data_IF_618365465668
#
_entry.id   IF_618365465668
#
_cell.length_a   1.000
_cell.length_b   1.000
_cell.length_c   1.000
_cell.angle_alpha   90.00
_cell.angle_beta   90.00
_cell.angle_gamma   90.00
#
_symmetry.space_group_name_H-M   'P 1'
#
loop_
_entity.id
_entity.type
_entity.pdbx_description
1 polymer ?
#
# COMPACT_ATOMS: atom_id res chain seq x y z
N UNK A 1 -7.32 1.14 -32.35
CA UNK A 1 -7.37 1.27 -30.90
C UNK A 1 -7.79 2.72 -30.40
N UNK A 2 -8.52 2.49 -29.56
CA UNK A 2 -8.68 4.46 -28.97
C UNK A 2 -8.42 4.33 -27.48
N UNK A 3 -7.85 5.11 -26.99
CA UNK A 3 -7.96 5.56 -25.35
C UNK A 3 -9.46 5.88 -25.04
N UNK A 4 -9.51 5.88 -23.79
CA UNK A 4 -11.00 6.27 -23.59
C UNK A 4 -10.79 6.69 -22.04
N UNK A 5 -11.47 8.06 -22.11
CA UNK A 5 -12.10 8.54 -20.63
C UNK A 5 -13.03 7.53 -19.44
N UNK A 6 -12.12 6.50 -18.80
CA UNK A 6 -12.90 5.99 -17.60
C UNK A 6 -14.43 6.63 -16.92
N UNK A 7 -13.94 7.88 -16.93
CA UNK A 7 -15.39 8.37 -15.82
C UNK A 7 -16.69 8.76 -16.69
N UNK A 8 -16.26 9.53 -18.02
CA UNK A 8 -16.96 9.56 -18.96
C UNK A 8 -17.40 8.84 -20.43
N UNK A 9 -16.73 7.48 -20.52
CA UNK A 9 -16.63 6.51 -21.24
C UNK A 9 -16.27 6.89 -22.83
N UNK A 10 -16.06 8.64 -22.93
CA UNK A 10 -15.60 8.60 -24.21
C UNK A 10 -14.51 8.51 -24.95
N UNK A 11 -14.61 7.99 -26.52
CA UNK A 11 -13.09 7.74 -26.70
C UNK A 11 -12.32 9.23 -27.35
N UNK A 12 -11.30 9.33 -26.72
CA UNK A 12 -10.16 10.26 -26.19
C UNK A 12 -9.30 10.21 -27.43
N UNK A 13 -8.71 9.42 -27.76
CA UNK A 13 -7.26 9.59 -28.89
C UNK A 13 -7.38 8.22 -29.63
N UNK A 14 -6.79 8.38 -30.62
CA UNK A 14 -6.62 7.14 -31.28
C UNK A 14 -5.06 6.89 -31.43
N UNK A 15 -4.90 5.53 -31.02
CA UNK A 15 -3.57 5.18 -30.46
C UNK A 15 -3.18 3.78 -31.75
N UNK A 16 -1.56 3.96 -31.76
CA UNK A 16 -1.11 3.46 -32.88
C UNK A 16 -0.84 2.30 -32.35
N UNK A 17 0.12 2.58 -31.31
CA UNK A 17 0.62 1.21 -30.32
C UNK A 17 0.18 1.40 -29.02
N UNK A 18 0.49 0.35 -28.06
CA UNK A 18 -0.15 0.07 -26.94
C UNK A 18 0.11 -1.43 -26.23
N UNK A 19 0.57 -0.85 -24.67
CA UNK A 19 1.68 -2.02 -24.11
C UNK A 19 0.64 -2.92 -23.36
N UNK A 20 0.64 -3.68 -23.42
CA UNK A 20 -0.04 -5.30 -22.74
C UNK A 20 0.53 -5.21 -21.49
N UNK A 21 -0.12 -4.92 -20.13
CA UNK A 21 1.15 -4.94 -18.70
C UNK A 21 0.27 -6.44 -18.46
N UNK A 22 0.43 -7.41 -17.99
CA UNK A 22 0.08 -8.14 -16.62
C UNK A 22 -0.90 -7.44 -16.23
N UNK A 23 -2.02 -8.31 -15.73
CA UNK A 23 -3.22 -8.31 -14.78
C UNK A 23 -3.31 -8.79 -13.83
N UNK A 24 -2.69 -9.76 -13.70
CA UNK A 24 -2.48 -11.02 -12.40
C UNK A 24 -1.19 -11.48 -12.29
N UNK A 25 -0.37 -12.04 -11.43
CA UNK A 25 0.51 -12.53 -11.28
C UNK A 25 0.33 -14.07 -11.46
N UNK A 26 -1.18 -14.58 -11.72
CA UNK A 26 -1.12 -15.94 -11.66
C UNK A 26 -0.93 -16.26 -13.35
N UNK A 27 -0.08 -16.88 -13.44
CA UNK A 27 -0.51 -17.42 -15.11
C UNK A 27 -0.55 -18.75 -15.18
N UNK A 28 -1.97 -19.15 -15.93
CA UNK A 28 -2.38 -20.42 -16.02
C UNK A 28 -1.89 -21.31 -17.29
N UNK A 29 -0.60 -21.25 -17.70
CA UNK A 29 -0.18 -22.29 -18.18
C UNK A 29 -0.22 -23.62 -17.78
N UNK A 30 -0.02 -24.59 -18.84
CA UNK A 30 0.44 -25.94 -18.35
C UNK A 30 1.67 -26.56 -17.49
N UNK A 31 2.45 -25.85 -17.10
CA UNK A 31 3.43 -26.49 -15.84
C UNK A 31 2.93 -25.56 -14.43
N UNK A 32 2.03 -24.41 -14.36
CA UNK A 32 1.74 -23.70 -13.41
C UNK A 32 0.67 -24.27 -12.77
N UNK A 33 -0.50 -24.70 -13.88
CA UNK A 33 -1.77 -25.67 -13.06
C UNK A 33 -0.77 -27.24 -13.10
N UNK A 34 0.17 -27.45 -13.56
CA UNK A 34 0.46 -28.90 -13.12
C UNK A 34 1.17 -28.69 -11.86
N UNK A 35 1.74 -27.36 -11.40
CA UNK A 35 2.63 -27.06 -9.93
C UNK A 35 1.16 -27.20 -8.91
N UNK A 36 0.32 -26.03 -8.91
CA UNK A 36 -0.75 -26.41 -8.58
C UNK A 36 -1.30 -27.34 -8.43
N UNK A 37 -1.54 -28.65 -9.24
CA UNK A 37 -2.06 -29.62 -8.82
C UNK A 37 -1.54 -30.36 -7.61
N UNK A 38 -0.02 -30.51 -7.90
CA UNK A 38 0.95 -31.26 -7.12
C UNK A 38 0.73 -30.31 -5.72
N UNK A 39 1.22 -29.47 -5.75
CA UNK A 39 1.40 -28.71 -4.19
C UNK A 39 0.28 -28.57 -3.94
N UNK A 40 -1.46 -28.52 -4.46
CA UNK A 40 -2.44 -28.44 -3.49
C UNK A 40 -2.90 -29.83 -2.82
N UNK A 41 -2.84 -30.84 -3.43
CA UNK A 41 -2.86 -32.32 -3.03
C UNK A 41 -1.65 -32.37 -2.04
N UNK A 42 -0.48 -32.29 -2.25
CA UNK A 42 0.52 -32.15 -1.29
C UNK A 42 -0.50 -31.64 -0.03
N UNK A 43 -0.35 -30.49 0.25
CA UNK A 43 -1.20 -29.79 0.92
C UNK A 43 -2.34 -29.84 2.01
N UNK A 44 -3.29 -30.42 0.72
CA UNK A 44 -4.75 -30.57 1.51
C UNK A 44 -5.24 -31.98 1.33
N UNK A 45 -4.70 -32.96 0.80
CA UNK A 45 -4.85 -34.58 0.93
C UNK A 45 -5.52 -34.56 -0.86
N UNK A 46 -6.44 -36.04 -0.24
CA UNK A 46 -7.31 -35.84 -1.66
C UNK A 46 -8.38 -34.57 -1.89
N UNK A 47 -8.65 -34.19 -3.54
CA UNK A 47 -9.42 -33.48 -3.58
C UNK A 47 -10.96 -34.16 -3.68
N UNK A 48 -11.81 -33.43 -3.63
CA UNK A 48 -13.38 -33.94 -3.75
C UNK A 48 -13.94 -33.27 -4.97
N UNK A 49 -15.06 -33.81 -5.59
CA UNK A 49 -15.45 -33.39 -6.94
C UNK A 49 -16.13 -31.92 -6.33
N UNK A 50 -16.54 -31.45 -5.30
CA UNK A 50 -16.44 -30.31 -4.70
C UNK A 50 -15.99 -29.18 -4.82
N UNK A 51 -14.07 -29.49 -4.77
CA UNK A 51 -13.54 -28.42 -4.98
C UNK A 51 -13.46 -27.43 -6.26
N UNK A 52 -14.38 -26.27 -6.13
CA UNK A 52 -14.87 -25.60 -7.35
C UNK A 52 -12.80 -24.97 -7.77
N UNK A 53 -12.61 -24.45 -7.33
CA UNK A 53 -10.96 -24.00 -7.40
C UNK A 53 -10.20 -25.07 -8.21
N UNK A 54 -10.13 -25.88 -7.52
CA UNK A 54 -9.02 -26.93 -8.20
C UNK A 54 -9.73 -27.56 -9.54
N UNK A 55 -11.14 -27.72 -9.58
CA UNK A 55 -11.41 -27.98 -10.31
C UNK A 55 -11.30 -26.49 -12.13
N UNK A 56 -11.26 -25.23 -11.38
CA UNK A 56 -10.97 -24.35 -12.22
C UNK A 56 -9.57 -24.44 -12.73
N UNK A 57 -8.95 -24.44 -12.07
CA UNK A 57 -7.82 -24.34 -12.51
C UNK A 57 -7.39 -25.22 -13.32
N UNK A 58 -7.52 -26.43 -12.75
CA UNK A 58 -7.35 -28.21 -13.77
C UNK A 58 -7.78 -28.18 -15.03
N UNK A 59 -8.77 -27.10 -14.88
CA UNK A 59 -9.58 -26.45 -16.28
C UNK A 59 -8.84 -25.61 -17.18
N UNK A 60 -7.25 -24.89 -16.88
CA UNK A 60 -6.93 -23.43 -17.18
C UNK A 60 -8.31 -22.21 -16.76
N UNK A 61 -9.13 -21.99 -16.16
CA UNK A 61 -9.88 -21.24 -16.03
C UNK A 61 -9.34 -20.32 -14.64
N UNK A 62 -9.85 -19.21 -14.89
CA UNK A 62 -9.32 -17.87 -13.52
C UNK A 62 -11.17 -18.45 -12.47
N UNK A 63 -10.44 -18.55 -11.06
CA UNK A 63 -11.17 -18.55 -9.93
C UNK A 63 -10.72 -17.18 -9.51
N UNK A 64 -12.21 -16.58 -8.42
CA UNK A 64 -11.77 -15.45 -7.56
C UNK A 64 -11.42 -15.69 -6.22
N UNK A 65 -10.26 -14.80 -6.13
CA UNK A 65 -9.46 -15.33 -4.98
C UNK A 65 -8.49 -15.86 -4.72
N UNK A 66 -8.12 -16.62 -6.51
CA UNK A 66 -6.70 -17.36 -7.17
C UNK A 66 -5.53 -16.85 -6.67
N UNK A 67 -5.48 -15.37 -6.22
CA UNK A 67 -4.09 -15.14 -5.78
C UNK A 67 -3.45 -15.60 -4.27
N UNK A 68 -4.84 -16.09 -3.46
CA UNK A 68 -4.43 -16.20 -2.02
C UNK A 68 -3.59 -17.75 -2.39
N UNK A 69 -3.38 -18.64 -3.39
CA UNK A 69 -2.40 -19.93 -3.46
C UNK A 69 -1.31 -19.71 -4.80
N UNK A 70 -0.97 -17.66 -4.82
CA UNK A 70 0.38 -17.80 -5.69
C UNK A 70 1.69 -18.31 -5.33
N UNK A 71 1.46 -19.19 -4.35
CA UNK A 71 2.73 -19.74 -3.99
C UNK A 71 2.67 -21.55 -4.66
N UNK A 72 1.52 -21.85 -5.16
CA UNK A 72 1.33 -23.08 -5.84
C UNK A 72 1.34 -22.98 -7.32
N UNK A 73 1.21 -21.52 -8.07
CA UNK A 73 1.88 -21.44 -9.60
C UNK A 73 3.32 -21.32 -9.61
N UNK A 74 3.72 -20.95 -8.47
CA UNK A 74 5.46 -20.61 -8.98
C UNK A 74 6.58 -21.27 -8.58
N UNK A 75 7.75 -21.80 -9.35
CA UNK A 75 8.59 -22.49 -8.30
C UNK A 75 8.88 -21.83 -6.63
N UNK A 76 9.37 -20.26 -6.74
CA UNK A 76 9.02 -19.43 -5.88
C UNK A 76 8.60 -18.42 -5.91
N UNK A 77 8.45 -17.18 -4.45
CA UNK A 77 7.93 -16.19 -4.80
C UNK A 77 9.71 -15.37 -4.76
N UNK A 78 8.96 -14.16 -5.04
CA UNK A 78 10.22 -12.93 -4.58
C UNK A 78 10.14 -12.15 -3.98
N UNK A 79 10.49 -10.87 -3.31
CA UNK A 79 10.51 -10.24 -2.66
C UNK A 79 10.48 -8.97 -3.19
N UNK A 80 10.43 -7.57 -2.94
CA UNK A 80 10.93 -6.89 -3.27
C UNK A 80 12.33 -6.26 -3.12
N UNK A 81 12.90 -6.70 -2.13
CA UNK A 81 14.65 -6.79 -2.51
C UNK A 81 14.89 -7.40 -3.19
N UNK A 82 14.53 -8.99 -4.18
CA UNK A 82 15.54 -9.30 -4.92
C UNK A 82 15.02 -8.81 -6.14
N UNK A 83 14.14 -7.43 -6.38
CA UNK A 83 14.29 -6.52 -7.77
C UNK A 83 15.17 -5.12 -7.32
N UNK A 84 15.48 -4.97 -6.22
CA UNK A 84 16.33 -4.07 -5.49
C UNK A 84 17.56 -4.54 -4.89
N UNK A 85 18.39 -4.96 -5.30
CA UNK A 85 19.22 -5.66 -4.22
C UNK A 85 20.47 -4.87 -3.50
N UNK A 86 20.65 -3.89 -4.14
CA UNK A 86 21.51 -2.89 -3.63
C UNK A 86 20.64 -1.53 -3.10
N UNK A 87 19.75 -1.72 -2.79
CA UNK A 87 18.98 -0.65 -2.47
C UNK A 87 19.12 -0.42 -1.15
N UNK A 88 19.78 1.25 -0.65
CA UNK A 88 19.18 1.68 0.54
C UNK A 88 17.86 1.25 1.13
N UNK A 89 17.71 0.48 2.59
CA UNK A 89 16.14 0.55 2.96
C UNK A 89 16.15 1.63 4.32
N UNK A 90 15.31 2.73 3.97
CA UNK A 90 14.95 3.56 5.03
C UNK A 90 13.64 3.08 5.86
N UNK A 91 13.51 2.64 7.22
CA UNK A 91 12.54 2.69 8.04
C UNK A 91 12.26 3.33 9.07
N UNK A 92 10.77 3.52 8.86
CA UNK A 92 9.97 4.96 9.62
C UNK A 92 10.18 4.10 11.30
N UNK A 93 10.93 4.87 12.69
CA UNK A 93 10.19 5.05 13.54
C UNK A 93 9.72 3.94 13.94
N UNK A 94 8.26 3.71 13.96
CA UNK A 94 6.86 2.58 13.81
C UNK A 94 6.90 1.81 12.93
N UNK A 95 8.11 1.50 12.23
CA UNK A 95 7.96 0.48 11.30
C UNK A 95 7.97 -1.36 12.42
N UNK A 96 8.56 -1.12 13.06
CA UNK A 96 9.24 -2.40 14.22
C UNK A 96 7.35 -2.43 14.61
N UNK A 97 6.65 -1.66 15.21
CA UNK A 97 5.41 -2.21 16.16
C UNK A 97 4.11 -2.18 14.87
N UNK A 98 4.28 -1.76 13.56
CA UNK A 98 3.63 -2.09 12.62
C UNK A 98 3.76 -3.45 11.79
N UNK A 99 4.98 -3.72 11.85
CA UNK A 99 5.18 -5.12 11.19
C UNK A 99 5.53 -6.35 11.79
N UNK A 100 5.38 -6.05 13.46
CA UNK A 100 5.06 -6.98 14.39
C UNK A 100 3.41 -7.25 14.38
N UNK A 101 2.84 -5.94 14.93
CA UNK A 101 0.88 -6.16 14.39
C UNK A 101 0.29 -6.94 13.02
N UNK A 102 1.55 -6.35 11.69
CA UNK A 102 0.93 -7.12 10.92
C UNK A 102 0.93 -8.55 10.73
N UNK A 103 1.77 -9.07 11.61
CA UNK A 103 2.31 -10.80 12.13
C UNK A 103 1.64 -11.26 12.55
N UNK A 104 1.02 -10.78 13.39
CA UNK A 104 0.01 -11.18 14.57
C UNK A 104 -1.37 -11.45 13.77
N UNK A 105 -1.62 -10.41 12.66
CA UNK A 105 -2.71 -10.44 12.14
C UNK A 105 -2.94 -11.40 11.36
N UNK A 106 -1.54 -11.79 10.62
CA UNK A 106 -2.05 -12.83 9.57
C UNK A 106 -2.24 -14.02 10.09
N UNK A 107 -1.44 -14.40 11.06
CA UNK A 107 -1.88 -15.83 12.49
C UNK A 107 -2.97 -15.75 12.67
N UNK A 108 -3.45 -14.47 13.10
CA UNK A 108 -5.29 -14.49 13.74
C UNK A 108 -5.81 -14.67 12.14
N UNK A 109 -6.31 -14.31 11.49
CA UNK A 109 -6.30 -14.47 10.11
C UNK A 109 -6.63 -15.97 9.71
N UNK A 110 -5.44 -16.11 9.57
CA UNK A 110 -5.00 -18.09 9.35
C UNK A 110 -5.87 -18.60 10.23
N UNK A 111 -5.32 -18.62 11.65
CA UNK A 111 -6.18 -19.20 12.67
C UNK A 111 -7.67 -19.35 12.56
N UNK A 112 -8.53 -18.38 12.12
CA UNK A 112 -9.73 -18.47 12.38
C UNK A 112 -10.32 -19.22 10.99
N UNK A 113 -9.41 -18.87 9.68
CA UNK A 113 -9.56 -19.73 8.24
C UNK A 113 -9.74 -21.04 8.55
N UNK A 114 -8.59 -21.70 9.16
CA UNK A 114 -8.42 -22.56 9.29
C UNK A 114 -9.21 -23.48 10.63
N UNK A 115 -9.47 -22.77 11.49
CA UNK A 115 -10.89 -23.44 12.93
C UNK A 115 -12.05 -23.39 12.10
N UNK A 116 -13.02 -22.78 10.82
CA UNK A 116 -13.87 -23.01 9.80
C UNK A 116 -13.60 -23.88 9.43
N UNK A 117 -12.87 -24.48 8.91
CA UNK A 117 -12.09 -25.73 8.44
C UNK A 117 -12.82 -26.88 9.11
N UNK A 118 -11.87 -26.86 10.18
CA UNK A 118 -12.29 -27.81 11.16
C UNK A 118 -13.51 -27.85 11.48
N UNK A 119 -14.44 -26.99 11.96
CA UNK A 119 -15.88 -26.98 12.50
C UNK A 119 -17.03 -27.29 11.41
N UNK A 120 -16.37 -27.80 9.90
CA UNK A 120 -17.29 -27.65 8.43
C UNK A 120 -17.54 -29.41 8.45
N UNK A 121 -17.02 -30.01 9.04
CA UNK A 121 -16.77 -31.55 8.73
C UNK A 121 -18.88 -31.61 8.69
N UNK A 122 -19.39 -31.71 8.00
CA UNK A 122 -20.93 -32.17 8.17
C UNK A 122 -21.92 -30.72 7.76
N UNK A 123 -21.14 -30.08 7.54
CA UNK A 123 -22.12 -28.79 7.02
C UNK A 123 -22.10 -28.50 5.66
N UNK A 124 -23.07 -28.71 4.53
CA UNK A 124 -22.79 -28.46 3.26
C UNK A 124 -23.92 -27.00 2.57
N UNK A 125 -22.22 -25.92 2.89
CA UNK A 125 -22.86 -24.04 2.19
C UNK A 125 -21.65 -24.03 1.75
N UNK A 126 -21.08 -24.28 0.33
CA UNK A 126 -20.69 -23.63 -0.52
C UNK A 126 -19.36 -24.47 -0.33
N UNK A 127 -18.34 -23.92 -0.99
CA UNK A 127 -16.94 -24.42 -1.61
C UNK A 127 -16.04 -24.31 0.00
N UNK A 128 -15.19 -25.29 -0.09
CA UNK A 128 -13.90 -25.38 1.18
C UNK A 128 -13.40 -24.59 0.79
N UNK A 129 -13.19 -22.87 1.36
CA UNK A 129 -11.99 -22.38 1.26
C UNK A 129 -10.97 -23.43 1.83
N UNK A 130 -9.70 -23.32 1.46
CA UNK A 130 -8.16 -24.33 2.30
C UNK A 130 -7.29 -23.26 2.12
N UNK A 131 -7.05 -22.35 3.65
CA UNK A 131 -5.99 -21.73 3.91
C UNK A 131 -4.33 -22.25 3.34
N UNK A 132 -3.53 -21.33 2.85
CA UNK A 132 -2.27 -21.91 2.65
C UNK A 132 -1.75 -21.08 4.21
N UNK A 133 -0.86 -21.89 4.40
CA UNK A 133 0.47 -21.78 5.68
C UNK A 133 0.56 -20.18 5.46
N UNK A 134 0.61 -19.40 6.10
CA UNK A 134 1.06 -17.95 6.34
C UNK A 134 2.63 -18.12 5.74
N UNK A 135 3.48 -18.55 6.21
CA UNK A 135 5.22 -19.27 5.59
C UNK A 135 5.16 -19.36 4.67
N UNK A 136 4.07 -19.50 3.62
CA UNK A 136 4.56 -19.70 2.17
C UNK A 136 3.97 -18.21 1.35
N UNK A 137 3.24 -17.91 1.80
CA UNK A 137 2.77 -16.30 1.16
C UNK A 137 3.34 -15.08 1.75
N UNK A 138 3.77 -15.26 2.96
CA UNK A 138 4.32 -14.05 3.52
C UNK A 138 5.51 -14.60 4.04
N UNK A 139 6.70 -13.50 4.23
CA UNK A 139 8.14 -14.03 4.81
C UNK A 139 7.40 -13.89 6.70
N UNK A 140 8.33 -14.78 7.04
CA UNK A 140 8.47 -14.92 8.69
C UNK A 140 9.00 -13.57 8.91
N UNK A 141 8.99 -13.51 10.80
CA UNK A 141 9.71 -12.46 11.58
C UNK A 141 10.92 -12.27 11.03
N UNK A 142 11.58 -13.68 11.13
CA UNK A 142 13.36 -13.76 10.84
C UNK A 142 14.04 -13.51 9.49
N UNK A 143 13.04 -14.01 8.73
CA UNK A 143 13.39 -13.86 7.64
C UNK A 143 13.43 -12.18 7.04
N UNK A 144 12.37 -11.43 7.63
CA UNK A 144 12.05 -10.02 7.52
C UNK A 144 13.43 -8.91 8.16
N UNK A 145 13.81 -9.91 9.62
CA UNK A 145 14.98 -9.61 9.97
C UNK A 145 16.05 -9.52 9.58
N UNK A 146 16.53 -10.81 8.95
CA UNK A 146 17.18 -11.17 8.08
C UNK A 146 17.74 -10.66 6.71
N UNK A 147 16.59 -9.86 6.00
CA UNK A 147 16.54 -9.14 5.01
C UNK A 147 17.09 -8.02 5.30
N UNK A 148 16.87 -7.28 6.20
CA UNK A 148 17.40 -5.72 6.50
C UNK A 148 18.61 -6.09 6.93
N UNK A 149 19.09 -6.89 8.02
CA UNK A 149 20.26 -7.44 8.98
C UNK A 149 21.53 -7.11 7.24
N UNK A 150 21.01 -7.84 6.36
CA UNK A 150 21.86 -8.24 4.88
C UNK A 150 21.94 -7.00 4.14
N UNK A 151 21.77 -5.72 4.49
CA UNK A 151 21.26 -4.42 3.65
C UNK A 151 21.91 -3.26 4.56
N UNK A 152 22.47 -2.24 3.70
CA UNK A 152 22.31 -0.71 4.44
C UNK A 152 20.88 -0.60 4.35
N UNK A 153 20.96 -0.14 5.90
CA UNK A 153 18.99 0.22 6.72
C UNK A 153 19.73 1.83 7.43
N UNK A 154 19.06 2.17 7.19
CA UNK A 154 18.82 3.52 7.86
C UNK A 154 17.30 4.02 8.79
N UNK A 155 17.35 4.03 10.23
CA UNK A 155 16.24 4.33 10.58
C UNK A 155 15.94 6.10 10.23
N UNK A 156 14.20 6.06 10.08
CA UNK A 156 13.96 7.62 10.19
C UNK A 156 13.06 8.02 11.53
N UNK A 157 13.02 8.84 12.24
CA UNK A 157 12.83 9.21 13.23
C UNK A 157 12.69 10.84 13.28
N UNK A 158 11.58 11.40 13.41
CA UNK A 158 10.89 12.86 13.76
C UNK A 158 11.56 13.32 15.13
N UNK A 159 12.20 12.39 16.41
CA UNK A 159 12.56 12.53 17.42
C UNK A 159 14.46 12.86 17.63
N UNK A 160 14.68 14.08 18.10
CA UNK A 160 16.17 13.98 18.19
C UNK A 160 16.63 12.74 19.15
N UNK A 161 17.83 12.43 18.52
CA UNK A 161 17.84 11.29 19.21
C UNK A 161 19.43 11.63 20.48
N UNK A 162 19.45 11.16 21.51
CA UNK A 162 20.57 11.58 22.36
C UNK A 162 21.86 11.27 21.83
N UNK A 163 22.93 12.51 21.72
CA UNK A 163 24.18 11.93 21.39
C UNK A 163 25.10 10.97 22.32
N UNK A 164 25.71 10.28 21.39
CA UNK A 164 26.52 9.11 22.33
C UNK A 164 26.47 7.33 22.41
N UNK A 165 25.07 7.34 21.45
CA UNK A 165 25.25 6.08 20.84
C UNK A 165 26.06 5.63 19.83
N UNK A 166 26.81 4.27 19.80
CA UNK A 166 27.51 3.49 18.55
C UNK A 166 26.67 3.76 17.09
N UNK A 167 25.05 4.04 17.30
CA UNK A 167 24.78 4.56 15.90
C UNK A 167 25.29 6.34 14.77
N UNK A 168 25.32 6.14 13.61
CA UNK A 168 24.96 7.51 13.61
C UNK A 168 24.05 8.47 12.84
N UNK A 169 24.28 9.53 13.70
CA UNK A 169 22.62 9.87 13.37
C UNK A 169 23.23 11.11 12.30
N UNK A 170 22.33 11.38 11.64
CA UNK A 170 22.39 12.54 11.04
C UNK A 170 21.24 13.66 10.63
N UNK A 171 21.20 14.55 10.76
CA UNK A 171 20.14 15.86 10.92
C UNK A 171 19.92 16.24 9.65
N UNK A 172 19.26 16.02 9.13
CA UNK A 172 18.32 16.17 7.38
C UNK A 172 17.61 17.24 7.44
N UNK A 173 17.16 18.09 8.70
CA UNK A 173 17.20 19.53 8.47
C UNK A 173 15.72 19.71 8.63
N UNK A 174 15.04 18.30 9.05
CA UNK A 174 13.53 18.31 8.94
C UNK A 174 13.46 19.47 9.95
N UNK A 175 11.81 19.62 10.05
CA UNK A 175 11.04 21.03 10.55
C UNK A 175 9.69 20.42 11.24
N UNK A 176 9.07 20.75 12.21
CA UNK A 176 7.48 20.52 12.19
C UNK A 176 7.00 21.18 11.36
N UNK A 177 5.66 20.72 10.44
CA UNK A 177 4.83 21.45 10.02
C UNK A 177 3.90 21.85 10.34
N UNK A 178 3.55 23.37 10.37
CA UNK A 178 2.60 23.99 11.00
C UNK A 178 1.07 23.40 11.23
N UNK A 179 0.55 22.68 12.59
CA UNK A 179 -0.41 22.33 12.33
C UNK A 179 -2.01 23.00 12.72
N UNK A 180 -2.42 23.58 11.86
CA UNK A 180 -3.87 24.35 11.91
C UNK A 180 -5.07 23.95 12.77
N UNK A 181 -4.72 22.08 13.38
CA UNK A 181 -5.89 21.98 14.39
C UNK A 181 -5.88 22.06 15.41
N UNK A 182 -4.87 22.59 16.12
CA UNK A 182 -5.13 23.56 17.44
C UNK A 182 -6.22 24.76 17.35
N UNK A 183 -5.57 25.20 16.18
CA UNK A 183 -6.76 26.59 15.62
C UNK A 183 -8.13 25.98 16.15
N UNK A 184 -8.32 24.65 15.04
CA UNK A 184 -10.21 24.30 14.90
C UNK A 184 -10.50 24.33 16.03
N UNK A 185 -9.76 23.23 17.09
CA UNK A 185 -10.30 23.18 18.41
C UNK A 185 -10.29 24.09 20.03
N UNK A 186 -9.50 25.22 19.64
CA UNK A 186 -8.91 26.15 20.40
C UNK A 186 -10.92 27.40 20.56
N UNK A 187 -11.41 27.45 21.30
CA UNK A 187 -12.92 28.17 21.40
C UNK A 187 -12.25 29.60 21.26
N UNK A 188 -12.97 30.53 20.40
CA UNK A 188 -12.52 31.74 19.86
C UNK A 188 -11.29 32.07 18.70
N UNK A 189 -10.66 30.84 18.58
CA UNK A 189 -10.00 31.36 17.67
C UNK A 189 -10.50 31.14 16.27
N UNK A 190 -10.15 32.18 15.56
CA UNK A 190 -10.59 32.00 14.23
C UNK A 190 -9.57 31.75 13.22
N UNK A 191 -9.79 30.84 12.34
CA UNK A 191 -8.97 29.62 11.95
C UNK A 191 -8.27 30.22 10.82
N UNK A 192 -9.12 31.10 9.76
CA UNK A 192 -8.88 32.15 8.68
C UNK A 192 -7.79 33.13 9.46
N UNK A 193 -8.16 33.56 10.05
CA UNK A 193 -6.81 34.69 11.20
C UNK A 193 -5.82 33.96 11.70
N UNK A 194 -5.45 33.23 11.96
CA UNK A 194 -4.39 32.17 11.93
C UNK A 194 -3.48 32.14 11.06
N UNK A 195 -4.35 32.03 9.69
CA UNK A 195 -3.71 31.19 8.55
C UNK A 195 -2.86 32.47 8.03
N UNK A 196 -4.31 33.73 8.00
CA UNK A 196 -3.50 35.06 7.33
C UNK A 196 -2.33 35.13 7.96
N UNK A 197 -2.18 35.41 9.50
CA UNK A 197 -0.76 35.99 9.86
C UNK A 197 0.22 34.84 9.41
N UNK A 198 -0.01 33.93 9.41
CA UNK A 198 1.01 32.63 9.34
C UNK A 198 2.08 32.76 7.86
N UNK A 199 0.81 33.17 6.43
CA UNK A 199 0.74 33.82 5.19
C UNK A 199 1.62 34.69 5.17
N UNK A 200 1.41 36.32 6.27
CA UNK A 200 1.92 37.45 6.44
C UNK A 200 3.50 37.39 6.71
N UNK A 201 3.71 36.07 7.86
CA UNK A 201 5.08 35.97 8.66
C UNK A 201 5.84 35.62 7.75
N UNK A 202 4.98 34.49 6.19
CA UNK A 202 5.92 33.86 6.03
C UNK A 202 6.61 34.92 4.50
N UNK A 203 5.79 35.61 4.20
CA UNK A 203 6.14 36.34 2.94
C UNK A 203 7.14 37.85 3.70
N UNK A 204 6.66 38.24 4.54
CA UNK A 204 7.67 39.10 5.60
C UNK A 204 8.97 38.24 5.62
N UNK A 205 9.12 37.34 5.94
CA UNK A 205 10.29 36.19 5.65
C UNK A 205 11.24 36.43 4.47
N UNK A 206 10.48 36.80 3.42
CA UNK A 206 11.18 36.46 1.92
C UNK A 206 10.21 34.71 1.24
N UNK A 207 9.60 34.46 1.95
CA UNK A 207 9.83 33.08 1.28
C UNK A 207 8.10 33.29 0.27
N UNK A 208 8.45 31.96 -0.34
CA UNK A 208 7.24 31.66 -1.66
C UNK A 208 6.02 31.01 -1.08
N UNK A 209 4.84 31.31 -0.74
CA UNK A 209 4.09 30.37 -0.27
C UNK A 209 3.62 30.08 -1.13
N UNK A 210 3.50 28.57 -1.74
CA UNK A 210 2.36 28.09 -2.34
C UNK A 210 1.29 26.59 -1.79
N UNK A 211 -0.07 26.96 -1.97
CA UNK A 211 -0.89 25.95 -1.56
C UNK A 211 -1.61 24.68 -2.37
N UNK A 212 -1.34 23.90 -2.25
CA UNK A 212 -1.66 22.68 -3.19
C UNK A 212 -3.46 22.57 -2.94
N UNK A 213 -3.90 22.21 -3.97
CA UNK A 213 -5.62 21.51 -3.92
C UNK A 213 -5.32 20.14 -4.74
N UNK A 214 -5.93 19.29 -4.44
CA UNK A 214 -6.18 17.97 -5.22
C UNK A 214 -7.08 17.61 -6.39
N UNK A 215 -7.77 19.57 -6.66
CA UNK A 215 -8.54 19.45 -8.06
C UNK A 215 -8.86 20.95 -8.16
N UNK A 216 -8.96 21.09 -9.69
CA UNK A 216 -9.25 22.71 -10.22
C UNK A 216 -10.88 22.94 -9.09
N UNK A 217 -11.53 22.39 -9.08
CA UNK A 217 -13.12 22.53 -8.16
C UNK A 217 -12.27 22.82 -6.73
N UNK A 218 -11.74 22.20 -6.22
CA UNK A 218 -11.09 22.76 -4.87
C UNK A 218 -10.22 23.29 -4.59
N UNK A 219 -9.54 23.78 -6.15
CA UNK A 219 -8.68 25.06 -5.44
C UNK A 219 -9.45 26.07 -5.75
N UNK A 220 -10.47 26.26 -6.46
CA UNK A 220 -11.49 27.53 -7.11
C UNK A 220 -11.92 27.58 -5.47
N UNK A 221 -12.81 26.40 -4.89
CA UNK A 221 -13.03 26.86 -3.38
C UNK A 221 -12.23 27.52 -2.62
N UNK A 222 -11.40 26.86 -2.25
CA UNK A 222 -10.11 27.27 -1.78
C UNK A 222 -10.00 29.06 -1.85
N UNK A 223 -9.44 28.53 -3.13
CA UNK A 223 -9.54 30.78 -3.65
C UNK A 223 -10.59 31.56 -2.91
N UNK A 224 -11.90 30.89 -2.68
CA UNK A 224 -12.93 31.49 -2.34
C UNK A 224 -12.96 31.98 -1.22
N UNK A 225 -12.36 30.58 -0.21
CA UNK A 225 -12.88 30.97 1.18
C UNK A 225 -11.38 31.98 1.45
N UNK A 226 -10.53 31.77 0.83
CA UNK A 226 -9.47 32.95 1.08
C UNK A 226 -9.91 34.27 0.82
N UNK A 227 -10.46 34.64 0.39
CA UNK A 227 -10.65 36.08 0.24
C UNK A 227 -12.23 36.22 0.71
N UNK A 228 -12.96 35.13 1.18
CA UNK A 228 -13.97 36.12 2.15
C UNK A 228 -13.22 36.25 3.48
N UNK A 229 -11.83 35.85 3.76
CA UNK A 229 -11.42 35.93 5.11
C UNK A 229 -9.99 37.12 4.96
N UNK A 230 -10.10 37.63 3.85
CA UNK A 230 -9.28 38.61 3.82
C UNK A 230 -8.05 38.72 3.06
N UNK A 231 -7.47 37.36 2.38
CA UNK A 231 -6.39 36.73 2.06
C UNK A 231 -6.86 36.79 0.45
N UNK A 232 -6.55 37.85 -0.15
CA UNK A 232 -6.74 38.14 -1.50
C UNK A 232 -5.87 38.13 -2.37
N UNK A 233 -4.22 38.59 -2.04
CA UNK A 233 -2.80 38.21 -2.75
C UNK A 233 -2.71 36.98 -3.36
N UNK A 234 -3.99 36.00 -4.27
CA UNK A 234 -4.13 34.72 -4.60
C UNK A 234 -3.29 34.70 -6.51
N UNK A 235 -2.67 34.20 -6.69
CA UNK A 235 -2.44 34.02 -7.90
C UNK A 235 -2.82 32.14 -8.28
N UNK A 236 -3.84 31.67 -8.73
CA UNK A 236 -4.13 30.66 -8.75
C UNK A 236 -2.85 29.74 -10.05
N UNK A 237 -2.50 29.11 -10.11
CA UNK A 237 -1.40 28.00 -11.05
C UNK A 237 -1.71 27.16 -11.69
N UNK A 238 -1.64 26.09 -12.85
CA UNK A 238 -2.02 25.26 -13.21
C UNK A 238 -0.85 24.14 -12.90
N UNK A 239 0.43 24.10 -13.25
CA UNK A 239 1.80 24.02 -13.04
C UNK A 239 2.67 24.32 -12.35
N UNK A 240 3.41 23.69 -11.74
CA UNK A 240 4.73 24.13 -11.51
C UNK A 240 5.88 24.27 -11.84
N UNK A 241 5.97 25.58 -12.47
CA UNK A 241 7.26 25.75 -13.60
C UNK A 241 8.14 26.90 -13.10
#
# INVERSE_FOLDING_TARGET
>A
IRAFDPMTQLSATKLTNFDLKPVSEVVLDSAAIARFRTGYRELFGAVGDDDRLYEAVSAGQRYGGIEHWLPLFHERLETLFDYVPGALVTVDHQADELVTERFDLIAEYYAARAGLMRGRRGQEDGPPYRPLPPERLYLTREEWQGLLAARPTAGLTPFSLPGGGEARSIDLGGRPVLDFAAARTTPDVALFDVVRARLAAEREAGRLVAVAAYSAGSRDRLTTLFREHGIDEIVPIDTWN
#
